data_IF_914356556461
#
_entry.id   IF_914356556461
#
_cell.length_a   1.000
_cell.length_b   1.000
_cell.length_c   1.000
_cell.angle_alpha   90.00
_cell.angle_beta   90.00
_cell.angle_gamma   90.00
#
_symmetry.space_group_name_H-M   'P 1'
#
loop_
_entity.id
_entity.type
_entity.pdbx_description
1 polymer ?
#
# COMPACT_ATOMS: atom_id res chain seq x y z
N UNK A 1 18.02 31.09 13.87
CA UNK A 1 17.08 30.99 13.05
C UNK A 1 17.20 29.80 12.12
N UNK A 2 16.05 28.59 12.44
CA UNK A 2 16.23 27.74 11.42
C UNK A 2 15.44 27.86 9.66
N UNK A 3 16.42 28.17 9.04
CA UNK A 3 16.04 28.36 7.21
C UNK A 3 14.59 27.14 7.44
N UNK A 4 13.83 27.90 7.17
CA UNK A 4 12.15 26.69 6.36
C UNK A 4 12.77 25.95 5.58
N UNK A 5 11.92 25.74 4.39
CA UNK A 5 11.69 25.09 2.92
C UNK A 5 12.37 25.69 2.08
N UNK A 6 13.70 24.74 1.99
CA UNK A 6 14.08 25.98 0.17
C UNK A 6 13.97 25.17 -0.66
N UNK A 7 13.90 25.61 -1.97
CA UNK A 7 14.10 25.11 -3.19
C UNK A 7 15.21 24.66 -3.63
N UNK A 8 15.34 23.37 -3.84
CA UNK A 8 16.58 22.56 -4.52
C UNK A 8 16.73 22.16 -5.54
N UNK A 9 17.48 22.08 -6.14
CA UNK A 9 17.79 20.82 -7.86
C UNK A 9 17.26 19.81 -7.66
N UNK A 10 17.04 19.52 -8.92
CA UNK A 10 16.96 18.09 -8.65
C UNK A 10 17.65 17.33 -9.92
N UNK A 11 18.81 17.33 -8.80
CA UNK A 11 19.91 16.80 -9.03
C UNK A 11 20.67 15.90 -8.16
N UNK A 12 21.46 14.75 -7.67
CA UNK A 12 22.15 14.37 -7.00
C UNK A 12 23.25 15.06 -6.17
N UNK A 13 22.66 15.12 -4.87
CA UNK A 13 23.27 15.70 -4.02
C UNK A 13 24.50 15.78 -3.52
N UNK A 14 25.34 16.10 -3.12
CA UNK A 14 26.76 15.71 -2.82
C UNK A 14 26.95 15.88 -1.63
N UNK A 15 26.87 16.32 -0.77
CA UNK A 15 26.47 16.28 0.72
C UNK A 15 26.19 15.30 1.32
N UNK A 16 26.61 13.77 1.84
CA UNK A 16 25.82 12.75 2.14
C UNK A 16 25.23 12.76 3.25
N UNK A 17 25.44 13.57 4.23
CA UNK A 17 24.15 13.82 5.28
C UNK A 17 23.04 14.43 4.93
N UNK A 18 23.24 15.41 4.11
CA UNK A 18 21.64 15.69 2.98
C UNK A 18 21.45 14.93 2.84
N UNK A 19 22.06 14.03 1.90
CA UNK A 19 21.62 12.96 1.09
C UNK A 19 20.64 11.94 1.30
N UNK A 20 21.70 11.57 3.00
CA UNK A 20 21.08 10.45 3.71
C UNK A 20 19.26 11.13 4.40
N UNK A 21 19.61 12.09 4.84
CA UNK A 21 18.72 12.97 5.62
C UNK A 21 17.20 12.76 4.73
N UNK A 22 17.61 13.47 3.24
CA UNK A 22 16.46 13.92 2.59
C UNK A 22 15.95 12.82 1.94
N UNK A 23 16.66 11.64 1.10
CA UNK A 23 16.22 10.57 1.28
C UNK A 23 15.42 9.35 2.31
N UNK A 24 15.37 9.53 3.58
CA UNK A 24 14.85 9.14 4.82
C UNK A 24 13.21 10.42 4.34
N UNK A 25 13.37 11.10 4.56
CA UNK A 25 12.39 12.36 4.17
C UNK A 25 11.29 11.99 3.01
N UNK A 26 12.22 12.16 2.03
CA UNK A 26 11.15 11.34 0.85
C UNK A 26 10.76 10.41 0.57
N UNK A 27 11.72 9.33 1.01
CA UNK A 27 10.89 7.69 0.87
C UNK A 27 9.87 8.01 1.63
N UNK A 28 9.94 8.35 2.96
CA UNK A 28 8.57 8.38 4.18
C UNK A 28 7.32 8.85 3.27
N UNK A 29 7.48 10.24 2.71
CA UNK A 29 6.44 10.89 1.71
C UNK A 29 5.89 10.39 0.67
N UNK A 30 6.99 9.80 -0.06
CA UNK A 30 6.56 9.00 -0.82
C UNK A 30 5.27 7.76 -1.34
N UNK A 31 6.32 6.68 -0.13
CA UNK A 31 5.29 6.13 0.52
C UNK A 31 4.09 6.38 1.24
N UNK A 32 3.59 7.46 2.01
CA UNK A 32 2.44 8.01 2.23
C UNK A 32 1.47 8.12 0.73
N UNK A 33 2.14 8.76 0.06
CA UNK A 33 1.29 9.50 -1.08
C UNK A 33 0.85 8.08 -2.19
N UNK A 34 1.77 7.05 -1.79
CA UNK A 34 1.26 5.85 -2.32
C UNK A 34 0.39 5.20 -1.80
N UNK A 35 -0.11 5.02 -0.35
CA UNK A 35 -0.86 4.11 0.19
C UNK A 35 -2.13 5.24 0.06
N UNK A 36 -1.74 6.42 0.00
CA UNK A 36 -3.31 7.59 -0.42
C UNK A 36 -3.45 6.74 -1.52
N UNK A 37 -3.05 6.73 -2.36
CA UNK A 37 -3.30 6.71 -3.79
C UNK A 37 -3.99 5.06 -3.91
N UNK A 38 -3.66 4.04 -3.30
CA UNK A 38 -4.39 3.00 -2.89
C UNK A 38 -5.46 3.39 -3.04
N UNK A 39 -5.82 3.26 -1.41
CA UNK A 39 -6.61 4.16 -0.73
C UNK A 39 -7.90 4.48 -1.66
N UNK A 40 -7.41 6.34 -1.87
CA UNK A 40 -8.38 6.52 -2.83
C UNK A 40 -8.96 5.86 -4.12
N UNK A 41 -7.95 5.29 -4.91
CA UNK A 41 -8.55 4.88 -6.02
C UNK A 41 -8.79 3.73 -6.61
N UNK A 42 -8.29 2.34 -5.40
CA UNK A 42 -7.95 1.43 -5.58
C UNK A 42 -6.93 1.02 -6.07
N UNK A 43 -5.97 1.86 -6.24
CA UNK A 43 -4.54 1.17 -6.93
C UNK A 43 -3.47 0.38 -6.92
N UNK A 44 -3.10 -0.30 -7.38
CA UNK A 44 -2.46 -1.78 -7.29
C UNK A 44 -0.74 -0.76 -7.29
N UNK A 45 -0.20 -0.68 -6.43
CA UNK A 45 1.34 -0.38 -6.25
C UNK A 45 2.05 -1.14 -6.14
N UNK A 46 3.14 -1.09 -6.38
CA UNK A 46 4.33 -1.17 -5.64
C UNK A 46 5.36 -0.74 -6.10
N UNK A 47 6.82 -0.25 -5.04
CA UNK A 47 8.02 0.50 -4.77
C UNK A 47 8.76 -0.02 -4.30
N UNK A 48 10.12 0.12 -4.79
CA UNK A 48 11.11 -0.32 -4.21
C UNK A 48 12.28 0.45 -4.77
N UNK A 49 12.96 0.57 -3.21
CA UNK A 49 13.31 1.75 -3.55
C UNK A 49 15.04 1.55 -2.65
N UNK A 50 16.19 2.00 -3.14
CA UNK A 50 17.59 1.51 -2.19
C UNK A 50 17.97 2.84 -2.08
N UNK A 51 18.56 2.70 -0.59
CA UNK A 51 19.43 3.66 0.00
C UNK A 51 20.77 4.16 -0.32
N UNK A 52 20.96 5.07 -0.55
CA UNK A 52 22.29 5.60 -0.82
C UNK A 52 23.70 4.01 0.18
N UNK A 53 22.98 4.08 0.99
CA UNK A 53 23.40 2.74 2.24
C UNK A 53 23.07 1.54 1.79
N UNK A 54 22.63 1.48 0.42
CA UNK A 54 22.35 0.10 -0.07
C UNK A 54 21.98 -0.75 0.73
N UNK A 55 20.45 -0.29 1.39
CA UNK A 55 19.40 -0.66 2.27
C UNK A 55 18.25 -0.88 1.61
N UNK A 56 17.20 -1.98 1.06
CA UNK A 56 16.06 -1.77 0.67
C UNK A 56 15.00 -1.96 1.20
N UNK A 57 14.15 -0.98 0.59
CA UNK A 57 12.57 -0.47 1.48
C UNK A 57 11.69 -0.59 0.10
N UNK A 58 10.85 -0.85 0.60
CA UNK A 58 9.53 -1.60 -0.42
C UNK A 58 8.61 -0.84 0.34
N UNK A 59 7.43 -0.71 -0.73
CA UNK A 59 6.26 -0.06 -0.51
C UNK A 59 4.99 -1.22 -1.40
N UNK A 60 3.88 -2.23 -0.90
CA UNK A 60 3.46 -2.91 -1.69
C UNK A 60 1.71 -2.54 -1.30
N UNK A 61 0.67 -2.76 -2.55
CA UNK A 61 -0.80 -2.97 -2.22
C UNK A 61 -1.33 -3.47 -3.39
N UNK A 62 -2.00 -5.09 -3.23
CA UNK A 62 -2.01 -5.61 -1.74
C UNK A 62 -0.59 -5.89 -1.31
N UNK A 63 0.06 -6.33 -1.76
CA UNK A 63 1.18 -7.05 -1.24
C UNK A 63 2.45 -6.62 -2.62
N UNK A 64 3.77 -6.80 -2.17
CA UNK A 64 5.16 -6.29 -3.14
C UNK A 64 5.16 -7.29 -4.48
N UNK A 65 5.17 -8.59 -3.67
CA UNK A 65 5.36 -10.06 -3.85
C UNK A 65 4.55 -10.05 -5.35
N UNK A 66 3.20 -10.04 -5.00
CA UNK A 66 2.30 -10.42 -5.83
C UNK A 66 2.17 -8.93 -6.87
N UNK A 67 2.52 -7.90 -7.12
CA UNK A 67 2.44 -7.24 -7.78
C UNK A 67 3.96 -7.00 -9.35
N UNK A 68 4.95 -8.11 -8.45
CA UNK A 68 6.02 -7.99 -9.03
C UNK A 68 5.65 -9.25 -9.51
N UNK A 69 5.50 -10.48 -9.14
CA UNK A 69 5.35 -11.67 -9.56
C UNK A 69 4.47 -11.48 -10.85
N UNK A 70 3.17 -10.81 -10.54
CA UNK A 70 2.20 -10.34 -11.65
C UNK A 70 3.32 -9.99 -12.77
N UNK A 71 3.90 -8.88 -12.96
CA UNK A 71 4.43 -7.97 -13.49
C UNK A 71 5.63 -8.59 -14.44
N UNK A 72 6.09 -9.71 -13.72
CA UNK A 72 7.21 -10.63 -14.30
C UNK A 72 6.58 -11.77 -15.34
N UNK A 73 5.19 -12.28 -14.88
CA UNK A 73 4.49 -13.23 -15.77
C UNK A 73 4.11 -12.86 -16.62
N UNK A 74 3.48 -11.66 -16.61
CA UNK A 74 3.34 -10.93 -18.23
C UNK A 74 3.88 -10.79 -18.92
N UNK A 75 4.83 -10.68 -18.86
CA UNK A 75 6.24 -10.70 -19.87
C UNK A 75 6.56 -12.42 -20.40
N UNK A 76 5.76 -13.24 -19.54
CA UNK A 76 6.17 -14.77 -20.19
C UNK A 76 4.54 -15.27 -20.72
N UNK A 77 4.58 -16.13 -21.28
CA UNK A 77 3.37 -16.80 -21.80
C UNK A 77 2.28 -17.05 -20.74
N UNK A 78 1.23 -16.92 -20.09
CA UNK A 78 0.37 -17.42 -19.34
C UNK A 78 0.01 -18.82 -19.17
N UNK A 79 0.79 -18.51 -17.21
CA UNK A 79 0.30 -19.85 -17.23
C UNK A 79 -0.70 -19.74 -15.70
N UNK A 80 -1.51 -19.74 -16.25
CA UNK A 80 -3.87 -19.46 -16.05
C UNK A 80 -3.60 -20.18 -14.68
N UNK A 81 -2.89 -21.15 -13.51
CA UNK A 81 -3.05 -21.19 -12.58
C UNK A 81 -2.69 -20.79 -11.07
N UNK A 82 -1.56 -19.88 -11.05
CA UNK A 82 -0.95 -19.18 -10.16
C UNK A 82 -1.59 -18.40 -9.75
N UNK A 83 -2.43 -17.02 -10.50
CA UNK A 83 -3.24 -15.92 -10.18
C UNK A 83 -4.76 -16.55 -10.14
N UNK A 84 -4.96 -18.05 -10.16
CA UNK A 84 -6.47 -18.33 -9.44
C UNK A 84 -6.44 -18.47 -8.36
N UNK A 85 -5.48 -19.21 -7.83
CA UNK A 85 -4.71 -19.49 -6.42
C UNK A 85 -5.42 -17.95 -5.60
N UNK A 86 -4.41 -17.17 -6.02
CA UNK A 86 -4.22 -16.10 -5.28
C UNK A 86 -5.86 -15.09 -5.62
N UNK A 87 -6.18 -15.47 -6.36
CA UNK A 87 -7.48 -14.87 -6.25
C UNK A 87 -8.58 -15.46 -5.90
N UNK A 88 -8.40 -16.45 -5.58
CA UNK A 88 -9.39 -17.25 -4.87
C UNK A 88 -8.97 -17.10 -3.08
N UNK A 89 -7.65 -17.11 -3.04
CA UNK A 89 -7.63 -16.78 -1.52
C UNK A 89 -8.20 -15.49 -0.97
N UNK A 90 -7.90 -14.45 -2.26
CA UNK A 90 -8.29 -13.17 -1.60
C UNK A 90 -10.07 -13.02 -1.75
N UNK A 91 -10.93 -13.79 -2.33
CA UNK A 91 -12.06 -14.20 -2.99
C UNK A 91 -12.44 -14.72 -1.35
N UNK A 92 -11.88 -15.68 -0.75
CA UNK A 92 -12.64 -16.43 0.34
C UNK A 92 -12.34 -15.27 1.68
N UNK A 93 -11.20 -14.44 1.53
CA UNK A 93 -11.06 -13.58 3.04
C UNK A 93 -12.01 -12.70 2.64
N UNK A 94 -12.66 -12.02 1.33
CA UNK A 94 -13.37 -11.11 0.92
C UNK A 94 -14.72 -11.64 1.51
N UNK A 95 -14.85 -12.98 1.50
CA UNK A 95 -16.39 -13.64 2.14
C UNK A 95 -16.82 -13.55 3.70
N UNK A 96 -15.43 -13.88 3.88
CA UNK A 96 -15.34 -14.21 5.54
C UNK A 96 -15.67 -12.85 6.27
N UNK A 97 -14.90 -11.66 5.62
CA UNK A 97 -14.93 -10.26 5.92
C UNK A 97 -16.71 -10.02 5.92
N UNK A 98 -17.04 -10.03 4.69
CA UNK A 98 -18.53 -9.59 4.36
C UNK A 98 -19.54 -10.38 5.35
N UNK A 99 -19.28 -11.75 5.87
CA UNK A 99 -20.33 -12.53 6.67
C UNK A 99 -19.48 -11.84 8.10
N UNK A 100 -18.93 -11.40 8.43
CA UNK A 100 -18.77 -10.72 9.83
C UNK A 100 -19.25 -9.54 9.94
N UNK A 101 -19.55 -8.65 8.78
CA UNK A 101 -19.65 -7.02 8.25
C UNK A 101 -21.33 -7.12 8.49
N UNK A 102 -21.82 -8.32 7.96
CA UNK A 102 -22.84 -8.22 7.79
C UNK A 102 -23.93 -8.78 9.35
N UNK A 103 -23.10 -9.80 9.98
CA UNK A 103 -23.13 -9.99 11.60
C UNK A 103 -23.32 -8.54 12.42
N UNK A 104 -22.78 -7.98 12.17
CA UNK A 104 -22.23 -6.65 13.04
C UNK A 104 -23.53 -5.89 12.34
N UNK A 105 -23.70 -5.60 11.67
CA UNK A 105 -24.67 -5.04 11.09
C UNK A 105 -26.74 -5.32 11.66
N UNK A 106 -26.13 -6.59 11.79
CA UNK A 106 -27.69 -6.82 12.11
C UNK A 106 -27.99 -6.62 13.93
N UNK A 107 -26.80 -6.62 14.21
CA UNK A 107 -26.48 -6.96 15.83
C UNK A 107 -26.25 -5.17 16.27
N UNK A 108 -26.19 -4.32 15.52
CA UNK A 108 -26.63 -2.72 15.42
C UNK A 108 -27.37 -2.34 15.55
N UNK A 109 -28.53 -2.87 14.26
CA UNK A 109 -30.06 -2.52 13.47
C UNK A 109 -30.87 -3.22 15.37
N UNK A 110 -30.70 -4.69 15.41
CA UNK A 110 -31.47 -4.45 16.98
C UNK A 110 -31.17 -3.67 18.25
N UNK A 111 -29.72 -3.15 18.41
CA UNK A 111 -29.73 -2.32 19.56
C UNK A 111 -30.29 -1.29 19.27
N UNK A 112 -30.38 -0.67 18.41
CA UNK A 112 -31.26 0.74 17.67
C UNK A 112 -32.56 0.60 17.76
N UNK A 113 -33.41 -0.67 17.39
CA UNK A 113 -34.53 -0.60 17.79
C UNK A 113 -35.18 -0.83 19.05
N UNK A 114 -33.72 -1.69 20.25
CA UNK A 114 -33.95 -1.65 21.53
C UNK A 114 -34.39 -0.30 22.23
N UNK A 115 -33.10 0.98 21.15
CA UNK A 115 -33.24 2.05 22.05
C UNK A 115 -34.53 2.84 21.61
N UNK A 116 -35.21 2.74 20.14
CA UNK A 116 -36.28 2.91 19.96
C UNK A 116 -37.88 2.86 20.65
N UNK A 117 -37.60 1.71 21.21
CA UNK A 117 -38.60 1.21 22.05
C UNK A 117 -38.95 1.38 23.95
N UNK A 118 -37.49 1.92 24.04
CA UNK A 118 -37.88 2.92 25.59
C UNK A 118 -38.26 4.03 25.36
#
# INVERSE_FOLDING_TARGET
MAKGRQKVDMVKMQNESNLQVTFSKRRAGLFKKASELCTLCGAEIALVVFSPGKKVYSFGHPCVDSIVDRFLTRNSQPNNGHSQLIVAHRNASVRDLNMELTNIEGILQMEKNRGEAL
#
